data_IF_894974732945
#
_entry.id   IF_894974732945
#
_cell.length_a   1.000
_cell.length_b   1.000
_cell.length_c   1.000
_cell.angle_alpha   90.00
_cell.angle_beta   90.00
_cell.angle_gamma   90.00
#
_symmetry.space_group_name_H-M   'P 1'
#
loop_
_entity.id
_entity.type
_entity.pdbx_description
1 polymer ?
#
# COMPACT_ATOMS: atom_id res chain seq x y z
N UNK A 1 51.99 23.26 23.79
CA UNK A 1 50.53 22.88 24.07
C UNK A 1 48.93 23.26 23.02
N UNK A 2 49.54 24.39 22.37
CA UNK A 2 48.39 24.84 21.14
C UNK A 2 48.11 24.12 20.26
N UNK A 3 49.09 23.27 19.67
CA UNK A 3 49.06 22.53 18.56
C UNK A 3 48.30 21.03 18.25
N UNK A 4 47.98 20.98 19.44
CA UNK A 4 47.39 19.44 20.40
C UNK A 4 45.98 19.66 20.02
N UNK A 5 45.02 20.59 20.52
CA UNK A 5 44.06 21.52 20.61
C UNK A 5 43.45 21.64 19.22
N UNK A 6 44.01 22.05 18.50
CA UNK A 6 43.69 22.04 16.91
C UNK A 6 43.63 20.88 16.04
N UNK A 7 44.51 20.09 16.59
CA UNK A 7 44.03 18.40 15.64
C UNK A 7 42.86 17.91 16.36
N UNK A 8 42.51 18.12 17.27
CA UNK A 8 41.20 17.57 18.33
C UNK A 8 39.88 18.54 17.13
N UNK A 9 39.75 19.47 17.63
CA UNK A 9 38.90 20.50 16.99
C UNK A 9 38.61 20.08 15.32
N UNK A 10 39.52 19.66 14.53
CA UNK A 10 39.62 18.92 13.04
C UNK A 10 39.08 17.87 12.85
N UNK A 11 39.52 17.07 13.98
CA UNK A 11 38.92 15.58 14.19
C UNK A 11 36.92 15.24 14.24
N UNK A 12 36.68 16.55 15.21
CA UNK A 12 35.43 16.58 15.76
C UNK A 12 34.20 17.13 14.41
N UNK A 13 34.57 17.31 13.56
CA UNK A 13 34.30 17.64 11.93
C UNK A 13 33.96 16.74 10.84
N UNK A 14 34.46 15.39 11.44
CA UNK A 14 34.44 14.23 10.86
C UNK A 14 32.84 13.28 11.80
N UNK A 15 32.27 13.66 11.22
CA UNK A 15 30.24 13.45 12.20
C UNK A 15 30.33 12.35 10.67
N UNK A 16 30.28 10.78 11.10
CA UNK A 16 29.86 10.00 10.19
C UNK A 16 28.41 10.04 10.28
N UNK A 17 28.04 10.32 9.28
CA UNK A 17 26.66 10.57 8.94
C UNK A 17 26.44 8.97 8.47
N UNK A 18 25.62 8.46 9.46
CA UNK A 18 25.25 7.08 9.25
C UNK A 18 24.14 7.15 8.12
N UNK A 19 24.40 7.05 6.91
CA UNK A 19 23.50 7.42 5.49
C UNK A 19 22.96 5.55 5.38
N UNK A 20 21.64 5.38 5.57
CA UNK A 20 21.20 4.15 5.08
C UNK A 20 20.86 4.17 3.16
N UNK A 21 21.99 3.43 2.64
CA UNK A 21 21.45 3.10 1.28
C UNK A 21 20.35 1.96 0.86
N UNK A 22 19.29 2.36 0.18
CA UNK A 22 18.19 1.37 -0.24
C UNK A 22 18.69 0.91 -1.88
N UNK A 23 18.66 -0.11 -2.07
CA UNK A 23 18.27 -0.66 -3.54
C UNK A 23 17.07 -1.12 -3.72
N UNK A 24 16.42 -1.08 -4.71
CA UNK A 24 15.05 -1.51 -5.33
C UNK A 24 14.89 -2.95 -4.94
N UNK A 25 14.32 -3.67 -4.31
CA UNK A 25 14.09 -4.91 -4.34
C UNK A 25 12.96 -5.26 -5.35
N UNK A 26 12.07 -5.03 -5.54
CA UNK A 26 10.78 -5.00 -5.99
C UNK A 26 10.10 -3.80 -6.86
N UNK A 27 9.40 -4.30 -7.79
CA UNK A 27 8.87 -3.24 -8.46
C UNK A 27 7.06 -4.14 -9.32
N UNK A 28 6.25 -3.41 -8.55
CA UNK A 28 4.94 -3.88 -9.15
C UNK A 28 4.51 -2.97 -9.77
N UNK A 29 3.68 -3.06 -10.99
CA UNK A 29 3.23 -2.52 -11.96
C UNK A 29 2.05 -3.15 -13.11
N UNK A 30 0.78 -2.60 -13.09
CA UNK A 30 -0.12 -2.92 -13.84
C UNK A 30 -0.40 -3.91 -13.53
N UNK A 31 -0.79 -5.42 -14.58
CA UNK A 31 -0.95 -6.52 -14.09
C UNK A 31 -0.21 -7.59 -12.99
N UNK A 32 1.29 -7.19 -12.67
CA UNK A 32 1.81 -8.04 -11.74
C UNK A 32 0.91 -7.46 -10.30
N UNK A 33 0.20 -6.43 -10.30
CA UNK A 33 -0.65 -6.58 -8.96
C UNK A 33 -1.52 -7.74 -8.90
N UNK A 34 -2.00 -8.39 -9.73
CA UNK A 34 -2.71 -9.82 -9.50
C UNK A 34 -2.24 -10.81 -9.00
N UNK A 35 -0.33 -10.72 -9.10
CA UNK A 35 0.05 -12.20 -8.48
C UNK A 35 0.44 -11.88 -7.29
N UNK A 36 1.15 -10.16 -7.09
CA UNK A 36 1.73 -10.13 -6.15
C UNK A 36 1.11 -9.74 -5.17
N UNK A 37 -0.18 -9.30 -4.58
CA UNK A 37 -1.05 -9.53 -3.80
C UNK A 37 -2.07 -10.58 -3.51
N UNK A 38 -2.43 -10.77 -2.24
CA UNK A 38 -3.74 -11.82 -2.06
C UNK A 38 -5.50 -10.80 -1.94
N UNK A 39 -6.41 -11.23 -2.83
CA UNK A 39 -7.48 -10.56 -2.95
C UNK A 39 -7.91 -11.40 -1.11
N UNK A 40 -8.50 -10.20 -0.06
CA UNK A 40 -8.78 -10.78 1.21
C UNK A 40 -10.54 -10.87 1.20
N UNK A 41 -10.64 -12.27 0.83
CA UNK A 41 -12.40 -12.33 0.75
C UNK A 41 -12.95 -12.70 1.99
N UNK A 42 -12.67 -11.75 3.01
CA UNK A 42 -12.83 -11.75 4.89
C UNK A 42 -13.73 -10.80 5.24
N UNK A 43 -14.39 -11.45 6.49
CA UNK A 43 -15.32 -10.04 7.28
C UNK A 43 -14.75 -8.85 7.34
N UNK A 44 -14.87 -7.86 7.16
CA UNK A 44 -13.61 -6.88 8.03
C UNK A 44 -13.94 -6.76 9.14
N UNK A 45 -12.35 -6.48 9.66
CA UNK A 45 -12.30 -6.24 10.92
C UNK A 45 -12.18 -5.54 11.64
N UNK A 46 -12.49 -4.18 10.90
CA UNK A 46 -12.77 -2.93 11.46
C UNK A 46 -14.42 -2.89 11.59
N UNK A 47 -15.29 -3.87 11.47
CA UNK A 47 -16.72 -4.10 11.36
C UNK A 47 -17.77 -2.91 10.24
N UNK A 48 -16.47 -2.19 9.31
CA UNK A 48 -17.28 -1.52 8.54
C UNK A 48 -18.35 -2.17 7.44
N UNK A 49 -19.21 -1.03 7.09
CA UNK A 49 -20.08 -1.53 5.89
C UNK A 49 -19.69 -2.09 4.12
N UNK A 50 -18.61 -3.23 4.55
CA UNK A 50 -18.39 -3.50 3.25
C UNK A 50 -18.10 -5.04 3.01
N UNK A 51 -17.83 -5.32 1.76
CA UNK A 51 -18.35 -6.58 1.19
C UNK A 51 -17.11 -7.03 0.54
N UNK A 52 -15.82 -7.94 1.22
CA UNK A 52 -14.54 -7.97 0.17
C UNK A 52 -14.41 -9.11 -0.61
N UNK A 53 -14.52 -9.14 -1.85
CA UNK A 53 -14.84 -9.99 -2.76
C UNK A 53 -13.11 -10.82 -3.03
N UNK A 54 -13.79 -11.93 -3.87
CA UNK A 54 -12.56 -12.51 -3.92
C UNK A 54 -11.95 -12.26 -5.58
N UNK A 55 -10.59 -11.95 -6.10
CA UNK A 55 -10.44 -12.18 -7.29
C UNK A 55 -11.32 -12.15 -8.83
N UNK A 56 -11.51 -13.03 -8.79
CA UNK A 56 -12.84 -13.90 -10.02
C UNK A 56 -14.13 -12.77 -10.48
N UNK A 57 -14.48 -12.51 -9.20
CA UNK A 57 -15.41 -11.77 -8.68
C UNK A 57 -15.01 -10.07 -8.79
N UNK A 58 -14.00 -9.92 -8.04
CA UNK A 58 -13.47 -8.29 -8.44
C UNK A 58 -13.27 -7.95 -9.59
N UNK A 59 -12.76 -8.87 -10.67
CA UNK A 59 -12.24 -8.94 -12.41
C UNK A 59 -14.03 -8.64 -13.14
N UNK A 60 -14.90 -10.10 -12.60
CA UNK A 60 -15.73 -10.20 -12.76
C UNK A 60 -17.10 -9.22 -13.45
N UNK A 61 -16.84 -8.26 -11.66
CA UNK A 61 -17.45 -6.49 -11.43
C UNK A 61 -17.32 -5.77 -11.93
N UNK A 62 -15.51 -5.66 -12.33
CA UNK A 62 -14.47 -4.30 -12.84
C UNK A 62 -14.38 -3.86 -11.55
N UNK A 63 -14.20 -4.03 -10.59
CA UNK A 63 -13.60 -3.86 -9.53
C UNK A 63 -12.35 -3.48 -9.47
N UNK A 64 -11.75 -4.30 -9.45
CA UNK A 64 -10.20 -4.29 -10.50
C UNK A 64 -9.84 -4.14 -11.97
N UNK A 65 -8.71 -3.74 -12.11
CA UNK A 65 -8.73 -3.79 -13.32
C UNK A 65 -6.97 -3.19 -13.68
N UNK A 66 -6.54 -3.65 -14.48
CA UNK A 66 -4.94 -3.56 -15.01
C UNK A 66 -4.94 -3.36 -16.03
N UNK A 67 -3.79 -1.75 -16.41
CA UNK A 67 -3.34 -2.01 -17.96
C UNK A 67 -1.86 -1.92 -17.70
N UNK A 68 -0.80 -1.68 -18.46
CA UNK A 68 0.18 -1.79 -19.04
C UNK A 68 1.06 -0.95 -17.60
N UNK A 69 0.35 0.29 -17.30
CA UNK A 69 1.03 1.22 -16.40
C UNK A 69 0.43 1.76 -15.01
N UNK A 70 -1.06 0.98 -15.07
CA UNK A 70 -2.14 1.47 -14.11
C UNK A 70 -2.36 0.19 -13.31
N UNK A 71 -3.08 0.27 -12.79
CA UNK A 71 -3.95 -0.59 -11.44
C UNK A 71 -4.97 0.16 -11.00
N UNK A 72 -6.09 -0.02 -11.26
CA UNK A 72 -7.63 0.85 -10.84
C UNK A 72 -8.38 -0.42 -9.35
N UNK A 73 -8.05 0.30 -8.21
CA UNK A 73 -9.04 -0.48 -7.16
C UNK A 73 -10.38 0.23 -7.10
N UNK A 74 -11.26 -0.16 -6.61
CA UNK A 74 -12.58 0.95 -6.83
C UNK A 74 -13.48 0.19 -5.80
N UNK A 75 -14.61 0.71 -5.26
CA UNK A 75 -15.77 -0.16 -4.71
C UNK A 75 -16.84 -0.23 -5.88
N UNK A 76 -17.80 -0.69 -5.90
CA UNK A 76 -19.19 -0.69 -6.65
C UNK A 76 -19.71 0.28 -6.64
N UNK A 77 -19.73 1.42 -7.72
CA UNK A 77 -20.82 2.38 -7.59
C UNK A 77 -21.57 2.13 -7.92
N UNK A 78 -22.51 0.93 -8.54
CA UNK A 78 -23.82 1.19 -9.04
C UNK A 78 -24.69 0.65 -8.75
N UNK A 79 -24.71 -0.46 -7.84
CA UNK A 79 -25.83 -0.68 -6.39
C UNK A 79 -26.22 -0.36 -5.53
N UNK A 80 -27.36 -0.27 -5.66
CA UNK A 80 -27.96 0.42 -3.83
C UNK A 80 -27.66 -0.86 -3.02
N UNK A 81 -26.68 -0.66 -2.33
CA UNK A 81 -26.74 -1.67 -0.47
C UNK A 81 -27.73 -1.24 0.28
N UNK A 82 -28.58 -2.90 0.10
CA UNK A 82 -29.84 -3.45 0.63
C UNK A 82 -29.44 -2.93 2.65
N UNK A 83 -30.01 -2.73 3.31
CA UNK A 83 -29.99 -1.82 4.38
C UNK A 83 -29.85 -3.58 5.01
N UNK A 84 -29.08 -4.85 5.42
CA UNK A 84 -29.13 -6.10 5.76
C UNK A 84 -28.39 -6.75 5.32
N UNK A 85 -27.58 -5.64 4.39
CA UNK A 85 -26.19 -6.64 3.41
C UNK A 85 -25.42 -6.28 4.15
N UNK A 86 -23.90 -6.70 3.92
CA UNK A 86 -22.75 -7.16 4.96
C UNK A 86 -22.28 -5.30 4.56
N UNK A 87 -22.55 -5.16 3.26
CA UNK A 87 -21.76 -4.44 3.16
C UNK A 87 -21.58 -3.52 1.45
N UNK A 88 -20.89 -2.50 0.59
CA UNK A 88 -20.59 -2.66 -0.55
C UNK A 88 -19.87 -3.18 -0.98
N UNK A 89 -19.58 -3.89 -2.17
CA UNK A 89 -18.67 -4.45 -2.73
C UNK A 89 -17.53 -3.88 -2.98
N UNK A 90 -16.33 -4.41 -2.46
CA UNK A 90 -14.65 -3.68 -2.60
C UNK A 90 -13.78 -4.83 -2.40
N UNK A 91 -12.43 -4.32 -2.74
CA UNK A 91 -11.50 -5.23 -2.71
C UNK A 91 -10.17 -4.84 -1.35
N UNK A 92 -9.95 -5.82 -1.13
CA UNK A 92 -8.62 -5.80 -0.05
C UNK A 92 -7.53 -6.68 -0.40
N UNK A 93 -6.66 -5.94 -0.48
CA UNK A 93 -5.20 -6.44 -0.67
C UNK A 93 -4.34 -6.54 0.27
N UNK A 94 -3.34 -7.96 0.10
CA UNK A 94 -2.34 -7.89 1.17
C UNK A 94 -1.12 -8.69 0.16
N UNK A 95 -0.07 -7.98 0.58
CA UNK A 95 1.27 -8.44 -0.38
C UNK A 95 1.67 -10.09 0.48
N UNK A 96 2.20 -10.96 -0.58
CA UNK A 96 2.42 -11.96 0.29
C UNK A 96 3.85 -11.69 0.68
N UNK A 97 4.32 -10.47 0.54
CA UNK A 97 5.95 -10.81 0.99
C UNK A 97 5.27 -9.80 2.07
N UNK A 98 6.63 -10.03 3.38
CA UNK A 98 6.50 -9.07 4.42
C UNK A 98 8.52 -8.54 4.50
N UNK A 99 8.36 -7.70 4.85
CA UNK A 99 9.56 -6.79 4.80
C UNK A 99 9.69 -6.31 6.12
N UNK A 100 10.94 -6.31 7.08
CA UNK A 100 11.06 -5.78 8.72
C UNK A 100 11.35 -4.25 8.30
N UNK A 101 12.78 -4.16 7.89
CA UNK A 101 13.62 -2.64 7.58
C UNK A 101 13.08 -2.16 6.03
N UNK A 102 12.44 -1.79 5.25
CA UNK A 102 12.28 -1.28 4.01
C UNK A 102 11.83 0.40 3.86
N UNK A 103 11.79 0.68 2.36
CA UNK A 103 11.00 1.68 1.62
C UNK A 103 10.43 1.44 0.59
N UNK A 104 9.28 2.31 1.37
CA UNK A 104 7.55 1.70 -0.05
C UNK A 104 8.16 3.16 -0.51
N UNK A 105 7.58 3.23 -1.88
CA UNK A 105 7.49 4.02 -2.52
C UNK A 105 5.99 3.84 -3.23
N UNK A 106 5.04 4.59 -3.39
CA UNK A 106 3.72 4.34 -3.86
C UNK A 106 3.52 5.54 -5.09
N UNK A 107 3.37 5.69 -6.32
CA UNK A 107 3.18 6.11 -7.24
C UNK A 107 1.46 6.28 -7.26
N UNK A 108 0.92 7.34 -6.70
CA UNK A 108 -0.95 7.18 -6.68
C UNK A 108 -1.50 8.16 -7.55
N UNK A 109 -1.72 8.04 -9.10
CA UNK A 109 -2.69 9.20 -9.61
C UNK A 109 -3.87 9.64 -8.86
N UNK A 110 -4.28 8.79 -8.71
CA UNK A 110 -5.87 9.11 -7.89
C UNK A 110 -6.45 8.10 -6.39
N UNK A 111 -6.89 8.84 -5.38
CA UNK A 111 -7.12 8.26 -4.17
C UNK A 111 -9.07 8.14 -3.99
N UNK A 112 -9.31 6.68 -3.13
CA UNK A 112 -11.37 7.18 -3.27
C UNK A 112 -11.59 7.88 -2.71
N UNK A 113 -12.31 8.98 -2.18
CA UNK A 113 -12.83 10.21 -2.21
C UNK A 113 -14.31 9.65 -1.95
N UNK A 114 -14.96 10.62 -1.20
CA UNK A 114 -16.24 10.50 -0.64
C UNK A 114 -17.26 10.45 0.92
N UNK A 115 -18.22 10.35 1.09
CA UNK A 115 -18.60 10.36 2.81
C UNK A 115 -18.79 9.12 2.74
N UNK A 116 -18.34 8.49 4.35
CA UNK A 116 -18.41 6.99 4.54
C UNK A 116 -17.15 6.26 3.94
N UNK A 117 -16.70 6.34 2.89
CA UNK A 117 -15.53 6.16 2.46
C UNK A 117 -13.77 5.97 3.60
N UNK A 118 -13.61 5.15 4.25
CA UNK A 118 -12.30 5.17 5.24
C UNK A 118 -10.91 4.56 4.25
N UNK A 119 -10.36 5.48 4.26
CA UNK A 119 -8.70 4.68 3.40
C UNK A 119 -8.08 4.47 4.74
N UNK A 120 -7.94 3.42 4.81
CA UNK A 120 -7.00 2.81 5.82
C UNK A 120 -6.13 2.23 4.81
N UNK A 121 -4.40 2.99 4.80
CA UNK A 121 -3.20 2.25 4.75
C UNK A 121 -2.91 1.67 5.64
N UNK A 122 -3.79 0.14 5.38
CA UNK A 122 -3.16 -1.01 6.22
C UNK A 122 -1.69 -1.11 6.35
N UNK A 123 -0.99 -1.20 7.67
CA UNK A 123 0.22 -1.94 7.90
C UNK A 123 0.79 -3.03 7.08
N UNK A 124 0.10 -2.92 6.37
CA UNK A 124 0.61 -4.75 5.74
C UNK A 124 0.59 -4.18 4.23
N UNK A 125 0.70 -2.93 3.75
CA UNK A 125 1.14 -2.40 2.26
C UNK A 125 2.34 -2.59 2.42
N UNK A 126 2.95 -3.78 2.33
CA UNK A 126 4.52 -4.32 2.78
C UNK A 126 4.68 -3.97 0.64
N UNK A 127 5.37 -3.09 0.65
CA UNK A 127 5.74 -3.37 -1.14
C UNK A 127 7.36 -3.15 -0.84
#
# INVERSE_FOLDING_TARGET
>A
MQLTISFIALASLLTVVNAASYTRTDKVVGPAFNEWFAYQAMPDPTKGRVNYVNKATAQAQNLTFASADTFILRADSKKVVPAGSLGRDSVRMRSFKSYTIHVVTMDIRHMPQGCGHVFSPSRSLVA
#
